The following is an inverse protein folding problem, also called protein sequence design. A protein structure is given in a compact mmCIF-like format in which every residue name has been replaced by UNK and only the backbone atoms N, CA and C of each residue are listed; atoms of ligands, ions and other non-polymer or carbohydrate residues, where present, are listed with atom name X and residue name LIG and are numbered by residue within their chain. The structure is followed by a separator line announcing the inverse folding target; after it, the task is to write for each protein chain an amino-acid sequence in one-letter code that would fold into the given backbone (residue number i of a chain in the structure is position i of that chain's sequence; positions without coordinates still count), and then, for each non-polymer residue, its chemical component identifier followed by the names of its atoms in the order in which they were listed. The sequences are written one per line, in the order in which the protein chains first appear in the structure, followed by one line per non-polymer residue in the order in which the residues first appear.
data_IF_135875600006
#
_entry.id   IF_135875600006
#
_cell.length_a   1.000
_cell.length_b   1.000
_cell.length_c   1.000
_cell.angle_alpha   90.00
_cell.angle_beta   90.00
_cell.angle_gamma   90.00
#
_symmetry.space_group_name_H-M   'P 1'
#
loop_
_entity.id
_entity.type
_entity.pdbx_description
1 polymer ?
#
# COMPACT_ATOMS: atom_id res chain seq x y z
N UNK A 1 3.17 2.14 11.07
CA UNK A 1 1.53 2.53 10.95
C UNK A 1 0.46 1.23 10.25
N UNK A 2 0.95 0.97 9.16
CA UNK A 2 0.01 -0.22 8.04
C UNK A 2 -0.56 -1.49 8.87
N UNK A 3 0.76 -1.87 9.80
CA UNK A 3 0.82 -3.02 10.64
C UNK A 3 -0.21 -2.64 11.32
N UNK A 4 0.08 -1.73 12.61
CA UNK A 4 -0.30 -1.29 13.87
C UNK A 4 -2.05 -1.32 13.12
N UNK A 5 -2.67 -0.70 12.29
CA UNK A 5 -4.09 -0.66 11.73
C UNK A 5 -4.69 -1.82 11.52
N UNK A 6 -3.86 -2.92 10.75
CA UNK A 6 -4.54 -4.12 10.18
C UNK A 6 -4.63 -5.02 11.32
N UNK A 7 -3.39 -4.89 12.25
CA UNK A 7 -3.74 -5.41 13.69
C UNK A 7 -4.85 -4.95 14.62
N UNK A 8 -4.95 -3.96 14.45
CA UNK A 8 -6.13 -3.26 15.36
C UNK A 8 -7.45 -3.86 14.79
N UNK A 9 -7.51 -3.77 13.26
CA UNK A 9 -8.87 -4.01 13.04
C UNK A 9 -8.97 -5.51 13.11
N UNK A 10 -7.98 -6.26 13.18
CA UNK A 10 -8.67 -8.09 13.67
C UNK A 10 -8.67 -8.22 14.43
N UNK A 11 -7.46 -7.94 15.88
CA UNK A 11 -7.81 -8.32 17.27
C UNK A 11 -8.41 -7.11 18.12
N UNK A 12 -8.98 -5.98 17.42
CA UNK A 12 -9.44 -5.29 18.05
C UNK A 12 -11.16 -4.73 17.63
N UNK A 13 -11.69 -5.28 16.73
CA UNK A 13 -12.70 -4.88 16.04
C UNK A 13 -13.22 -6.57 15.61
N UNK A 14 -12.39 -7.32 14.37
CA UNK A 14 -13.04 -8.38 13.86
C UNK A 14 -13.50 -9.45 15.01
N UNK A 15 -12.43 -10.10 15.96
CA UNK A 15 -12.44 -11.17 16.81
C UNK A 15 -13.39 -10.60 17.88
N UNK A 16 -13.56 -9.35 18.26
CA UNK A 16 -14.43 -9.27 19.54
C UNK A 16 -16.38 -9.49 18.58
N UNK A 17 -16.07 -9.56 17.53
CA UNK A 17 -17.45 -9.90 17.27
C UNK A 17 -17.79 -11.36 17.59
N UNK A 18 -17.06 -12.25 17.96
CA UNK A 18 -17.32 -13.48 17.80
C UNK A 18 -17.31 -14.55 16.78
N UNK A 19 -17.03 -14.05 15.69
CA UNK A 19 -17.55 -15.00 14.05
C UNK A 19 -16.28 -15.18 14.38
N UNK A 20 -16.19 -16.49 13.17
CA UNK A 20 -15.25 -16.89 12.23
C UNK A 20 -13.90 -16.50 11.79
N UNK A 21 -12.99 -16.25 11.69
CA UNK A 21 -12.16 -15.79 10.55
C UNK A 21 -11.66 -16.95 9.46
N UNK A 22 -11.33 -16.95 8.38
CA UNK A 22 -10.71 -17.14 7.21
C UNK A 22 -9.38 -18.09 7.50
N UNK A 23 -7.89 -16.94 7.96
CA UNK A 23 -6.72 -17.09 8.73
C UNK A 23 -6.80 -17.50 9.83
N UNK A 24 -5.84 -18.34 9.98
CA UNK A 24 -5.06 -18.10 11.61
C UNK A 24 -4.47 -17.46 11.69
N UNK A 25 -4.00 -16.97 13.04
CA UNK A 25 -3.68 -15.79 13.45
C UNK A 25 -1.81 -15.65 12.85
N UNK A 26 -1.04 -16.74 13.05
CA UNK A 26 -0.11 -16.86 12.34
C UNK A 26 0.02 -16.43 10.57
N UNK A 27 -1.44 -16.98 9.85
CA UNK A 27 -1.56 -16.73 8.72
C UNK A 27 -1.65 -15.68 8.59
N UNK A 28 -2.40 -14.37 8.96
CA UNK A 28 -2.67 -13.04 9.67
C UNK A 28 -1.56 -12.62 9.48
N UNK A 29 -0.92 -12.50 10.62
CA UNK A 29 0.57 -12.23 10.84
C UNK A 29 1.51 -12.07 9.21
N UNK A 30 1.45 -13.45 8.22
CA UNK A 30 1.73 -13.68 7.42
C UNK A 30 1.31 -12.68 6.56
N UNK A 31 -0.16 -12.19 6.45
CA UNK A 31 -0.89 -11.24 5.62
C UNK A 31 -0.64 -9.54 5.44
N UNK A 32 -0.28 -9.34 7.06
CA UNK A 32 0.12 -8.14 7.60
C UNK A 32 1.80 -7.92 6.64
N UNK A 33 2.52 -9.14 6.96
CA UNK A 33 4.29 -8.84 7.13
C UNK A 33 4.17 -8.51 5.22
N UNK A 34 3.31 -9.34 4.31
CA UNK A 34 3.09 -9.48 3.09
C UNK A 34 3.19 -7.90 2.48
N UNK A 35 1.79 -7.46 3.29
CA UNK A 35 1.50 -6.16 2.97
C UNK A 35 2.90 -5.03 2.78
N UNK A 36 3.29 -5.25 3.90
CA UNK A 36 4.56 -4.27 5.15
C UNK A 36 5.71 -4.57 4.02
N UNK A 37 5.82 -5.84 3.36
CA UNK A 37 6.85 -6.09 2.07
C UNK A 37 7.12 -5.39 1.03
N UNK A 38 5.80 -5.49 0.25
CA UNK A 38 5.24 -5.15 -0.52
C UNK A 38 5.61 -3.25 -0.41
N UNK A 39 5.12 -2.75 0.41
CA UNK A 39 5.22 -1.24 0.81
C UNK A 39 6.40 -0.87 1.33
N UNK A 40 7.40 -1.87 1.62
CA UNK A 40 8.97 -1.37 2.20
C UNK A 40 9.53 -0.99 0.26
N UNK A 41 9.13 -2.49 -0.39
CA UNK A 41 9.33 -1.89 -1.75
C UNK A 41 9.55 -1.06 -2.75
N UNK A 42 7.78 -0.48 -2.44
CA UNK A 42 7.34 0.53 -2.44
C UNK A 42 7.95 1.88 -2.57
N UNK A 43 8.43 1.88 -0.93
CA UNK A 43 8.83 2.95 -0.27
C UNK A 43 10.44 3.22 -1.60
N UNK A 44 11.07 2.11 -0.85
CA UNK A 44 12.40 1.57 -2.03
C UNK A 44 13.18 2.06 -3.05
N UNK A 45 11.88 1.45 -4.43
CA UNK A 45 11.60 2.28 -5.71
C UNK A 45 11.47 3.24 -6.02
N UNK A 46 10.80 4.19 -4.52
CA UNK A 46 10.76 5.86 -4.86
C UNK A 46 11.44 6.25 -4.74
N UNK A 47 12.60 6.02 -3.44
CA UNK A 47 13.54 6.74 -3.43
C UNK A 47 15.06 6.28 -3.86
N UNK A 48 14.94 5.47 -4.87
CA UNK A 48 15.99 5.12 -5.99
C UNK A 48 15.61 5.70 -7.36
N UNK A 49 14.06 6.72 -7.42
CA UNK A 49 14.10 7.73 -8.73
C UNK A 49 13.54 8.80 -8.49
N UNK A 50 13.46 9.42 -6.98
CA UNK A 50 13.50 10.10 -6.24
C UNK A 50 14.95 11.16 -5.71
N UNK A 51 15.98 10.38 -5.94
CA UNK A 51 17.37 10.84 -5.90
C UNK A 51 17.55 12.64 -6.02
N UNK A 52 17.26 12.69 -7.56
CA UNK A 52 17.54 13.98 -8.18
C UNK A 52 16.27 15.38 -7.53
N UNK A 53 15.52 14.81 -7.33
CA UNK A 53 14.38 15.86 -6.43
C UNK A 53 14.69 16.02 -5.27
N UNK A 54 14.76 14.88 -4.74
CA UNK A 54 14.68 14.75 -3.07
C UNK A 54 16.33 15.55 -2.99
N UNK A 55 17.35 15.41 -3.32
CA UNK A 55 18.66 16.38 -3.41
C UNK A 55 18.49 17.89 -3.59
N UNK A 56 17.59 18.23 -4.01
CA UNK A 56 17.24 19.87 -4.27
C UNK A 56 15.96 20.22 -3.36
N UNK A 57 15.13 18.97 -2.82
CA UNK A 57 13.85 19.41 -1.65
C UNK A 57 14.50 19.38 -0.10
N UNK A 58 15.22 18.13 -0.23
CA UNK A 58 15.53 17.67 1.20
C UNK A 58 16.42 16.80 1.19
N UNK A 59 17.73 17.31 1.14
CA UNK A 59 19.35 16.74 0.72
C UNK A 59 19.67 16.04 2.33
N UNK A 60 18.93 16.53 2.94
CA UNK A 60 19.19 15.49 3.93
C UNK A 60 18.43 14.21 3.85
N UNK A 61 17.59 13.96 3.86
CA UNK A 61 16.63 12.78 3.31
C UNK A 61 17.27 11.87 2.30
N UNK A 62 18.09 12.30 1.45
CA UNK A 62 18.92 11.55 0.56
C UNK A 62 19.57 10.07 0.64
N UNK A 63 18.80 9.08 0.83
CA UNK A 63 19.68 7.90 1.64
C UNK A 63 20.42 7.05 -0.21
N UNK A 64 19.64 6.75 -1.04
CA UNK A 64 20.98 6.26 -2.12
C UNK A 64 21.58 7.11 -2.88
N UNK A 65 23.01 6.55 -3.09
CA UNK A 65 24.00 6.83 -3.18
C UNK A 65 24.71 7.69 -2.18
N UNK A 66 24.22 8.01 -1.44
CA UNK A 66 24.82 8.48 -0.28
C UNK A 66 25.22 7.51 1.08
N UNK A 67 24.40 6.78 1.41
CA UNK A 67 24.29 5.64 2.28
C UNK A 67 24.08 4.32 2.35
N UNK A 68 23.31 3.67 0.94
CA UNK A 68 23.11 3.21 0.85
C UNK A 68 23.78 3.02 -1.37
N UNK A 69 24.02 1.89 -1.83
CA UNK A 69 24.41 1.94 -3.40
C UNK A 69 23.47 1.93 -3.82
N UNK A 70 22.66 2.62 -5.06
CA UNK A 70 21.32 2.05 -5.85
C UNK A 70 21.70 0.89 -6.04
N UNK A 71 22.78 -0.47 -6.52
CA UNK A 71 22.48 -1.75 -6.54
C UNK A 71 22.10 -2.40 -5.54
N UNK A 72 22.53 -2.10 -4.21
CA UNK A 72 21.74 -2.49 -3.11
C UNK A 72 20.45 -2.40 -2.54
N UNK A 73 20.06 -1.09 -2.86
CA UNK A 73 18.79 -0.63 -2.77
C UNK A 73 18.19 -1.28 -3.79
N UNK A 74 18.20 -1.50 -5.48
CA UNK A 74 17.28 -2.31 -6.05
C UNK A 74 17.38 -3.96 -5.64
N UNK A 75 18.36 -4.46 -4.57
CA UNK A 75 18.36 -5.47 -4.35
C UNK A 75 17.08 -5.71 -3.46
N UNK A 76 17.53 -5.05 -2.74
CA UNK A 76 16.28 -4.64 -1.48
C UNK A 76 14.89 -4.34 -1.85
N UNK A 77 14.74 -3.92 -2.75
CA UNK A 77 13.46 -3.66 -3.81
C UNK A 77 13.09 -4.95 -4.33
N UNK A 78 13.58 -5.64 -5.12
CA UNK A 78 13.53 -6.98 -5.44
C UNK A 78 13.07 -8.08 -4.30
N UNK A 79 14.30 -7.80 -3.15
CA UNK A 79 13.83 -9.23 -2.28
C UNK A 79 12.72 -8.81 -1.60
N UNK A 80 11.71 -7.58 -0.73
CA UNK A 80 10.84 -7.43 -0.33
C UNK A 80 9.61 -7.23 -1.32
N UNK A 81 10.01 -6.96 -2.16
CA UNK A 81 8.83 -7.29 -3.31
C UNK A 81 8.56 -9.13 -3.55
N UNK A 82 9.23 -9.25 -4.24
CA UNK A 82 9.31 -11.03 -3.89
C UNK A 82 9.00 -11.29 -3.20
N UNK A 83 9.39 -11.45 -1.43
CA UNK A 83 8.84 -11.93 -0.26
C UNK A 83 7.56 -11.79 -0.21
N UNK A 84 7.08 -10.43 -0.55
CA UNK A 84 5.98 -9.86 -0.59
C UNK A 84 4.75 -10.58 -1.20
N UNK A 85 5.01 -10.57 -2.63
CA UNK A 85 3.89 -11.54 -3.37
C UNK A 85 4.29 -13.14 -2.92
N UNK A 86 5.34 -13.72 -2.78
CA UNK A 86 5.29 -15.29 -2.52
C UNK A 86 4.45 -15.52 -1.14
N UNK A 87 4.33 -14.70 -0.18
CA UNK A 87 3.61 -14.43 0.86
C UNK A 87 1.96 -14.79 0.66
N UNK A 88 1.65 -13.42 -0.31
CA UNK A 88 0.49 -13.45 -0.93
C UNK A 88 -0.07 -14.14 -1.31
N UNK A 89 0.89 -15.30 -2.65
CA UNK A 89 0.88 -15.96 -2.93
C UNK A 89 0.04 -17.50 -2.37
N UNK A 90 0.99 -17.22 -1.52
CA UNK A 90 0.47 -18.57 -0.27
C UNK A 90 -0.51 -18.51 0.37
N UNK A 91 -0.95 -17.32 1.01
CA UNK A 91 -2.36 -17.24 1.51
C UNK A 91 -3.25 -17.50 0.80
N UNK A 92 -3.24 -17.01 -0.63
CA UNK A 92 -4.49 -16.84 -1.76
C UNK A 92 -4.72 -18.45 -2.03
N UNK A 93 -3.80 -19.23 -1.92
CA UNK A 93 -3.56 -20.82 -1.65
C UNK A 93 -4.44 -21.38 -0.74
N UNK A 94 -3.88 -21.14 0.59
CA UNK A 94 -4.42 -20.88 2.23
C UNK A 94 -6.18 -21.32 1.98
N UNK A 95 -6.71 -19.51 1.27
CA UNK A 95 -8.35 -19.45 1.48
C UNK A 95 -8.82 -20.36 0.33
N UNK A 96 -8.08 -21.00 -0.51
CA UNK A 96 -8.64 -21.55 -1.57
C UNK A 96 -9.00 -20.64 -3.20
N UNK A 97 -8.51 -19.35 -2.92
CA UNK A 97 -8.87 -18.62 -3.57
C UNK A 97 -7.47 -18.19 -4.51
N UNK A 98 -6.74 -18.93 -5.57
CA UNK A 98 -5.81 -18.42 -6.13
C UNK A 98 -5.47 -17.55 -6.95
N UNK A 99 -7.09 -17.00 -7.60
CA UNK A 99 -6.39 -15.74 -8.43
C UNK A 99 -6.20 -14.50 -7.39
N UNK A 100 -6.18 -14.69 -6.43
CA UNK A 100 -6.12 -13.32 -5.09
C UNK A 100 -4.59 -13.07 -5.04
N UNK A 101 -3.68 -14.32 -5.16
CA UNK A 101 -2.35 -13.91 -5.45
C UNK A 101 -2.00 -12.86 -6.69
N UNK A 102 -3.25 -12.58 -7.25
CA UNK A 102 -2.44 -11.32 -8.47
C UNK A 102 -2.90 -10.19 -7.87
N UNK A 103 -3.47 -9.89 -6.71
CA UNK A 103 -3.72 -8.57 -5.83
C UNK A 103 -2.55 -8.33 -5.60
N UNK A 104 -1.73 -8.80 -4.53
CA UNK A 104 -0.17 -8.98 -4.77
C UNK A 104 0.78 -8.11 -5.45
N UNK A 105 0.49 -9.41 -6.82
CA UNK A 105 1.38 -8.29 -8.12
C UNK A 105 0.67 -7.36 -8.47
N UNK A 106 -0.28 -6.92 -8.74
CA UNK A 106 -0.87 -5.63 -9.25
C UNK A 106 -0.27 -5.01 -8.48
N UNK A 107 -0.59 -4.62 -7.49
CA UNK A 107 -0.45 -4.02 -6.18
C UNK A 107 1.21 -3.60 -6.40
N UNK A 108 2.23 -4.28 -6.07
CA UNK A 108 3.74 -4.61 -6.50
C UNK A 108 3.95 -3.68 -7.87
N UNK A 109 3.55 -4.37 -9.08
CA UNK A 109 3.52 -3.54 -10.47
C UNK A 109 3.06 -1.56 -10.50
N UNK A 110 2.27 -1.81 -9.64
CA UNK A 110 1.34 -0.10 -9.66
C UNK A 110 2.37 0.44 -8.45
N UNK A 111 3.25 -0.04 -7.70
CA UNK A 111 3.75 0.87 -7.59
C UNK A 111 4.89 1.49 -7.92
N UNK A 112 5.49 0.43 -8.71
CA UNK A 112 6.32 0.64 -9.57
C UNK A 112 6.70 1.72 -10.71
N UNK A 113 5.08 1.30 -11.03
CA UNK A 113 4.73 2.27 -12.20
C UNK A 113 4.28 3.60 -11.72
N UNK A 114 4.07 4.26 -10.77
CA UNK A 114 3.93 5.00 -9.86
C UNK A 114 5.07 5.76 -9.26
N UNK A 115 6.18 5.15 -8.95
CA UNK A 115 7.69 5.58 -8.87
C UNK A 115 8.36 6.06 -9.89
N UNK A 116 7.73 5.48 -11.21
CA UNK A 116 8.34 5.52 -12.72
C UNK A 116 7.96 6.83 -13.49
N UNK A 117 6.91 6.86 -13.58
CA UNK A 117 5.77 7.54 -14.38
C UNK A 117 4.22 8.25 -13.79
N UNK A 118 3.79 7.93 -12.70
CA UNK A 118 2.46 8.59 -12.70
C UNK A 118 2.60 9.18 -11.05
N UNK A 119 3.79 9.11 -10.88
CA UNK A 119 3.83 10.34 -9.69
C UNK A 119 3.74 12.07 -10.08
N UNK A 120 4.37 12.11 -11.75
CA UNK A 120 4.38 13.44 -12.33
C UNK A 120 3.06 13.55 -13.53
N UNK A 121 2.29 12.63 -12.89
CA UNK A 121 1.09 13.16 -13.21
C UNK A 121 0.24 14.21 -12.41
N UNK A 122 -0.26 15.10 -12.85
CA UNK A 122 -1.56 15.73 -12.12
C UNK A 122 -2.58 14.98 -11.51
N UNK A 123 -2.92 14.86 -10.54
CA UNK A 123 -3.43 14.32 -9.44
C UNK A 123 -3.55 12.70 -9.36
N UNK A 124 -2.82 12.14 -10.21
CA UNK A 124 -3.39 10.56 -10.80
C UNK A 124 -2.21 10.22 -9.89
N UNK A 125 -1.17 10.43 -9.60
CA UNK A 125 0.33 9.97 -8.41
C UNK A 125 -0.66 9.89 -7.03
N UNK A 126 -1.58 10.85 -6.86
CA UNK A 126 -1.89 11.33 -5.55
C UNK A 126 -3.12 10.63 -4.96
N UNK A 127 -4.07 10.08 -6.35
CA UNK A 127 -5.01 9.00 -6.40
C UNK A 127 -4.51 7.85 -5.70
N UNK A 128 -3.38 7.23 -6.96
CA UNK A 128 -3.03 5.98 -6.61
C UNK A 128 -2.69 5.69 -5.53
N UNK A 129 -1.63 6.46 -4.64
CA UNK A 129 -0.92 6.30 -3.74
C UNK A 129 -2.32 6.11 -2.58
N UNK A 130 -3.43 6.97 -2.54
CA UNK A 130 -4.21 7.15 -1.59
C UNK A 130 -4.92 5.81 -1.75
N UNK A 131 -5.57 5.16 -2.95
CA UNK A 131 -5.63 4.06 -3.74
C UNK A 131 -5.48 2.70 -2.47
N UNK A 132 -4.03 2.61 -2.95
CA UNK A 132 -3.20 1.39 -2.90
C UNK A 132 -2.78 1.37 -0.92
N UNK A 133 -3.18 2.74 -0.31
CA UNK A 133 -3.52 3.05 1.12
C UNK A 133 -4.76 2.46 1.63
N UNK A 134 -5.81 2.77 1.07
CA UNK A 134 -6.97 2.52 1.45
C UNK A 134 -7.09 0.95 1.31
N UNK A 135 -6.89 0.35 0.06
CA UNK A 135 -6.67 -1.01 -0.04
C UNK A 135 -6.58 -1.78 0.90
N UNK A 136 -4.99 -1.16 1.76
CA UNK A 136 -4.30 -2.29 2.90
C UNK A 136 -5.39 -2.35 3.90
N UNK A 137 -6.83 -1.64 4.17
CA UNK A 137 -7.49 -1.66 5.20
C UNK A 137 -8.96 -3.07 4.63
N UNK A 138 -9.06 -2.40 3.09
CA UNK A 138 -9.80 -3.87 2.24
C UNK A 138 -9.55 -5.35 2.16
N UNK A 139 -8.18 -5.58 2.19
CA UNK A 139 -7.66 -6.63 2.05
C UNK A 139 -7.64 -7.52 3.39
N UNK A 140 -8.09 -7.07 4.73
CA UNK A 140 -8.64 -7.92 5.32
C UNK A 140 -9.76 -8.47 5.56
N UNK A 141 -10.71 -7.72 5.02
CA UNK A 141 -12.09 -8.42 4.47
C UNK A 141 -11.96 -9.40 3.34
N UNK A 142 -10.86 -8.81 2.53
CA UNK A 142 -11.01 -9.88 1.29
C UNK A 142 -10.34 -11.28 1.65
N UNK A 143 -9.45 -11.48 2.72
CA UNK A 143 -8.48 -12.68 3.13
C UNK A 143 -9.39 -13.14 4.23
N UNK A 144 -9.73 -12.25 5.19
CA UNK A 144 -10.34 -13.27 6.47
C UNK A 144 -12.19 -13.15 6.35
N UNK A 145 -12.76 -12.36 5.92
CA UNK A 145 -14.33 -12.47 5.67
C UNK A 145 -14.71 -13.35 4.30
N UNK A 146 -14.29 -12.78 3.30
CA UNK A 146 -14.92 -13.29 2.20
C UNK A 146 -15.21 -14.61 2.11
N UNK A 147 -13.84 -15.32 2.17
CA UNK A 147 -13.32 -16.58 2.00
C UNK A 147 -14.30 -17.57 2.66
N UNK A 148 -15.01 -17.34 3.88
CA UNK A 148 -15.52 -18.27 4.95
C UNK A 148 -17.58 -17.37 4.49
N UNK A 149 -17.58 -16.56 3.97
CA UNK A 149 -19.06 -16.12 3.41
C UNK A 149 -20.05 -16.74 2.86
N UNK A 150 -20.83 -17.10 3.30
CA UNK A 150 -21.95 -18.07 2.58
C UNK A 150 -23.30 -17.78 3.03
N UNK A 151 -24.65 -18.27 2.80
CA UNK A 151 -25.95 -17.73 2.35
C UNK A 151 -26.86 -17.52 4.07
N UNK A 152 -25.76 -17.82 4.68
CA UNK A 152 -26.60 -18.24 6.75
C UNK A 152 -25.66 -16.97 7.11
N UNK A 153 -24.13 -16.49 6.97
CA UNK A 153 -24.05 -15.28 7.39
C UNK A 153 -23.45 -14.00 6.63
N UNK A 154 -23.85 -14.10 5.29
CA UNK A 154 -24.00 -12.89 4.52
C UNK A 154 -24.44 -11.91 4.80
N UNK A 155 -25.46 -12.08 5.30
CA UNK A 155 -25.76 -10.54 6.13
C UNK A 155 -25.34 -9.87 6.95
N UNK A 156 -24.40 -10.51 8.22
CA UNK A 156 -23.38 -10.03 8.88
C UNK A 156 -21.92 -9.57 8.41
N UNK A 157 -21.34 -10.63 7.26
CA UNK A 157 -19.83 -10.36 6.59
C UNK A 157 -20.26 -9.23 5.75
N UNK A 158 -21.38 -8.91 5.27
CA UNK A 158 -21.54 -7.74 4.35
C UNK A 158 -21.40 -6.50 4.92
N UNK A 159 -21.87 -6.61 6.68
CA UNK A 159 -22.04 -5.27 7.43
C UNK A 159 -20.55 -5.20 7.45
N UNK A 160 -19.85 -6.08 8.52
CA UNK A 160 -18.98 -6.05 8.65
C UNK A 160 -17.23 -5.53 7.80
N UNK A 161 -18.11 -6.31 6.23
CA UNK A 161 -16.86 -5.14 5.42
C UNK A 161 -17.17 -4.23 4.68
N UNK A 162 -18.83 -4.11 4.86
CA UNK A 162 -18.76 -2.43 4.84
C UNK A 162 -18.53 -1.48 5.56
N UNK A 163 -18.42 -1.59 6.88
CA UNK A 163 -17.26 -1.31 7.72
C UNK A 163 -16.13 -0.64 7.58
N UNK A 164 -15.57 -2.08 6.98
CA UNK A 164 -14.31 -1.71 6.59
C UNK A 164 -14.09 -0.89 5.33
N UNK A 165 -14.95 -1.07 4.49
CA UNK A 165 -15.35 0.32 3.12
C UNK A 165 -14.94 1.51 3.73
N UNK A 166 -15.59 1.63 4.56
CA UNK A 166 -15.92 2.83 5.53
C UNK A 166 -14.81 3.69 5.96
N UNK A 167 -13.79 2.95 6.17
CA UNK A 167 -12.37 3.13 6.95
C UNK A 167 -11.30 3.39 5.49
N UNK A 168 -11.55 2.32 5.00
CA UNK A 168 -10.75 2.27 3.59
C UNK A 168 -11.43 3.62 2.73
N UNK A 169 -12.51 4.44 2.85
CA UNK A 169 -12.54 5.59 2.44
C UNK A 169 -12.01 6.90 3.10
N UNK A 170 -12.22 6.36 4.26
CA UNK A 170 -11.34 7.54 5.28
C UNK A 170 -9.69 7.53 5.27
N UNK A 171 -9.45 6.52 4.75
CA UNK A 171 -7.85 6.09 4.43
C UNK A 171 -7.47 7.39 3.37
N UNK A 172 -8.38 6.42 2.79
CA UNK A 172 -8.33 7.25 1.17
C UNK A 172 -8.06 8.49 0.85
N UNK A 173 -9.57 9.28 1.71
CA UNK A 173 -9.39 10.29 2.06
C UNK A 173 -8.28 11.09 2.70
N UNK A 174 -7.30 10.69 3.59
CA UNK A 174 -6.52 11.48 4.68
C UNK A 174 -5.42 11.31 3.99
N UNK A 175 -5.41 9.90 3.13
CA UNK A 175 -3.76 9.88 2.42
C UNK A 175 -3.72 10.69 1.16
N UNK A 176 -4.69 11.12 0.28
CA UNK A 176 -5.00 12.09 -0.95
C UNK A 176 -5.11 13.36 -0.40
N UNK A 177 -5.24 13.96 0.80
CA UNK A 177 -5.40 14.93 1.43
C UNK A 177 -3.51 15.41 1.79
N UNK A 178 -3.14 14.01 2.06
CA UNK A 178 -1.38 13.87 2.62
C UNK A 178 -0.25 13.78 1.53
N UNK A 179 -0.92 13.19 0.25
CA UNK A 179 -0.06 13.55 -0.85
C UNK A 179 -0.32 15.10 -1.83
N UNK A 180 -1.51 15.59 -1.52
CA UNK A 180 -1.33 16.97 -2.18
C UNK A 180 -0.81 18.37 -1.27
N UNK A 181 -0.85 17.60 0.27
CA UNK A 181 0.49 18.67 1.08
C UNK A 181 1.88 17.88 0.31
N UNK A 182 1.96 16.90 0.57
CA UNK A 182 3.25 16.58 -0.09
C UNK A 182 4.00 17.37 -1.25
N UNK A 183 3.37 17.43 -2.29
CA UNK A 183 3.20 18.18 -3.47
C UNK A 183 3.76 19.45 -3.54
N UNK A 184 2.70 20.31 -2.54
CA UNK A 184 3.04 21.83 -1.72
C UNK A 184 4.76 21.96 -1.41
N UNK A 185 5.00 20.77 -0.95
CA UNK A 185 6.02 20.87 -0.07
C UNK A 185 7.35 20.64 -0.67
N UNK A 186 7.17 20.10 -1.96
CA UNK A 186 8.26 20.06 -3.15
C UNK A 186 8.11 20.60 -4.36
N UNK A 187 7.62 21.51 -3.81
CA UNK A 187 7.39 22.03 -5.25
C UNK A 187 8.17 22.28 -6.13
N UNK A 188 9.32 22.74 -5.98
CA UNK A 188 10.65 23.51 -6.25
C UNK A 188 11.61 22.66 -7.00
N UNK A 189 11.82 21.37 -6.58
CA UNK A 189 12.09 20.18 -7.27
C UNK A 189 11.58 19.67 -8.17
N UNK A 190 10.05 19.31 -7.90
CA UNK A 190 9.10 18.99 -9.13
C UNK A 190 9.22 20.29 -10.38
N UNK A 191 9.42 21.07 -9.91
CA UNK A 191 9.31 21.97 -11.11
C UNK A 191 10.96 21.99 -12.05
N UNK A 192 11.62 21.81 -11.24
CA UNK A 192 13.44 21.58 -12.10
C UNK A 192 13.18 20.13 -12.99
N UNK A 193 12.86 19.54 -12.27
CA UNK A 193 12.16 17.91 -13.04
C UNK A 193 10.90 18.19 -13.94
N UNK A 194 10.29 18.85 -14.12
CA UNK A 194 9.44 19.24 -15.07
C UNK A 194 7.84 18.64 -15.11
N UNK A 195 8.11 17.74 -13.64
CA UNK A 195 6.17 17.11 -13.19
C UNK A 195 5.52 18.12 -13.22
N UNK A 196 4.14 17.87 -13.46
CA UNK A 196 3.12 18.36 -13.77
C UNK A 196 1.97 17.94 -11.97
N UNK A 197 2.75 18.33 -11.26
CA UNK A 197 1.88 17.65 -9.74
C UNK A 197 1.05 19.37 -9.55
N UNK A 198 -0.24 19.40 -8.28
CA UNK A 198 -1.88 20.20 -8.61
C UNK A 198 -0.83 21.62 -8.18
N UNK A 199 0.04 21.67 -7.22
CA UNK A 199 0.63 23.16 -7.17
C UNK A 199 1.09 24.09 -8.16
N UNK A 200 1.90 22.92 -9.08
CA UNK A 200 2.78 23.81 -10.24
C UNK A 200 1.70 24.19 -11.28
N UNK A 201 0.83 23.16 -11.47
CA UNK A 201 -0.25 23.52 -12.28
C UNK A 201 -1.49 24.63 -12.15
N UNK A 202 -1.74 24.54 -10.79
CA UNK A 202 -2.59 26.20 -10.13
C UNK A 202 -1.92 27.18 -9.40
N UNK A 203 -0.91 27.01 -9.09
CA UNK A 203 -0.54 28.63 -8.72
C UNK A 203 -0.61 27.93 -6.64
#
# INVERSE_FOLDING_TARGET
MLALMQFIFRYGFLELQNIPLALADWQYVLLVLATVCIAAGGYIINNIFDVETDSENKPENVIVGKFISETKAYNLYIGFTVIGVAMGFYLANVIEKPSFASIFIVIAATLYFYATSLKQSLLIGNVIVALLLSFSVIIIGVFDLFPITNEENRPVMGLLFGILLDYALFAFIINFIREIVKDLQDVNGDLDQGMNTLPIVFG
#
